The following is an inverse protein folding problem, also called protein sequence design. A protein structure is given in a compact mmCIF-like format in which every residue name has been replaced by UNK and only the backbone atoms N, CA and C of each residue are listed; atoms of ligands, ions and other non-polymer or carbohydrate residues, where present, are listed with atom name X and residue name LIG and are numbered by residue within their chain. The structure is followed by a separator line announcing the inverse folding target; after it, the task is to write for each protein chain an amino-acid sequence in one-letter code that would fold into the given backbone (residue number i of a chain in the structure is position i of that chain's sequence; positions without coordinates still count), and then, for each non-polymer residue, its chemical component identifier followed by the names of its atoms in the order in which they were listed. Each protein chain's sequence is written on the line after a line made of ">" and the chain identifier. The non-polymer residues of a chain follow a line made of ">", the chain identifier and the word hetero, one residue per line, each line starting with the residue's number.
data_IF_749944492296
#
_entry.id   IF_749944492296
#
_cell.length_a   1.000
_cell.length_b   1.000
_cell.length_c   1.000
_cell.angle_alpha   90.00
_cell.angle_beta   90.00
_cell.angle_gamma   90.00
#
_symmetry.space_group_name_H-M   'P 1'
#
loop_
_entity.id
_entity.type
_entity.pdbx_description
1 polymer ?
#
# COMPACT_ATOMS: atom_id res chain seq x y z
N UNK A 1 -10.17 22.01 -8.02
CA UNK A 1 -10.04 20.83 -8.99
C UNK A 1 -11.34 19.77 -8.06
N UNK A 2 -12.09 19.16 -9.02
CA UNK A 2 -12.90 17.88 -8.50
C UNK A 2 -12.91 16.64 -8.76
N UNK A 3 -12.44 15.97 -7.71
CA UNK A 3 -11.58 14.55 -7.97
C UNK A 3 -12.51 13.35 -7.41
N UNK A 4 -13.18 12.74 -8.57
CA UNK A 4 -13.81 11.16 -7.78
C UNK A 4 -12.54 10.09 -7.13
N UNK A 5 -12.27 9.40 -5.92
CA UNK A 5 -11.70 8.60 -5.38
C UNK A 5 -12.11 7.22 -4.53
N UNK A 6 -11.48 6.03 -5.07
CA UNK A 6 -12.35 5.04 -4.51
C UNK A 6 -11.66 4.89 -2.83
N UNK A 7 -12.92 5.04 -2.35
CA UNK A 7 -12.54 4.43 -0.57
C UNK A 7 -12.80 3.12 0.12
N UNK A 8 -11.69 2.88 1.05
CA UNK A 8 -11.78 1.52 1.60
C UNK A 8 -12.57 1.83 3.12
N UNK A 9 -13.23 0.63 3.28
CA UNK A 9 -13.79 0.63 4.68
C UNK A 9 -12.76 0.21 5.44
N UNK A 10 -11.91 -0.32 5.54
CA UNK A 10 -10.65 -1.21 5.92
C UNK A 10 -10.13 0.48 6.94
N UNK A 11 -9.91 0.01 8.49
CA UNK A 11 -9.38 1.34 9.10
C UNK A 11 -8.02 0.81 9.23
N UNK A 12 -7.32 -0.16 9.03
CA UNK A 12 -5.78 -0.63 8.81
C UNK A 12 -5.08 -1.14 7.68
N UNK A 13 -4.70 -0.09 6.79
CA UNK A 13 -3.87 -0.78 5.97
C UNK A 13 -3.24 0.61 4.89
N UNK A 14 -2.04 0.15 4.63
CA UNK A 14 -1.08 1.43 3.39
C UNK A 14 -2.49 2.13 2.68
N UNK A 15 -3.01 1.09 1.91
CA UNK A 15 -4.15 2.28 0.84
C UNK A 15 -4.82 3.02 1.73
N UNK A 16 -5.24 2.78 2.61
CA UNK A 16 -6.56 3.73 3.35
C UNK A 16 -5.64 4.94 3.67
N UNK A 17 -4.27 4.66 4.87
CA UNK A 17 -3.59 5.69 5.02
C UNK A 17 -2.88 6.49 4.21
N UNK A 18 -2.60 5.91 3.27
CA UNK A 18 -2.08 6.81 1.58
C UNK A 18 -2.90 7.80 1.32
N UNK A 19 -4.22 7.12 0.97
CA UNK A 19 -5.43 8.00 0.34
C UNK A 19 -5.66 9.46 1.24
N UNK A 20 -5.94 8.89 2.35
CA UNK A 20 -6.22 10.12 3.48
C UNK A 20 -5.00 11.49 3.71
N UNK A 21 -4.00 10.95 3.58
CA UNK A 21 -2.74 11.57 4.02
C UNK A 21 -3.24 12.42 2.81
N UNK A 22 -3.15 12.00 1.51
CA UNK A 22 -3.49 12.62 0.03
C UNK A 22 -4.25 13.21 -0.03
N UNK A 23 -5.73 13.16 0.56
CA UNK A 23 -6.92 14.01 0.65
C UNK A 23 -6.41 15.30 1.63
N UNK A 24 -6.04 14.57 2.79
CA UNK A 24 -5.94 16.03 3.59
C UNK A 24 -5.18 16.87 3.33
N UNK A 25 -3.97 16.70 2.26
CA UNK A 25 -3.23 17.57 1.65
C UNK A 25 -3.80 18.50 0.77
N UNK A 26 -4.60 17.58 -0.39
CA UNK A 26 -5.61 18.79 -1.15
C UNK A 26 -6.52 19.09 -0.99
N UNK A 27 -7.28 18.81 0.29
CA UNK A 27 -8.65 19.31 0.89
C UNK A 27 -8.02 20.92 1.17
N UNK A 28 -6.69 20.81 1.40
CA UNK A 28 -6.06 22.35 2.33
C UNK A 28 -6.03 22.87 1.08
N UNK A 29 -5.60 22.94 -0.57
CA UNK A 29 -5.57 23.50 -1.79
C UNK A 29 -6.59 23.70 -2.03
N UNK A 30 -7.82 23.65 -1.48
CA UNK A 30 -9.83 23.88 -2.12
C UNK A 30 -9.94 22.95 -3.10
N UNK A 31 -9.79 21.61 -3.11
CA UNK A 31 -10.08 20.69 -4.00
C UNK A 31 -10.95 19.68 -3.39
N UNK A 32 -12.19 19.46 -4.06
CA UNK A 32 -13.28 18.96 -4.23
C UNK A 32 -13.41 17.14 -3.97
N UNK A 33 -13.95 16.63 -3.17
CA UNK A 33 -14.04 14.97 -3.33
C UNK A 33 -15.39 14.48 -3.40
N UNK A 34 -15.32 13.42 -4.68
CA UNK A 34 -16.46 12.69 -4.09
C UNK A 34 -15.47 11.37 -4.25
N UNK A 35 -15.85 10.75 -2.53
CA UNK A 35 -15.84 9.42 -1.86
C UNK A 35 -16.30 8.31 -2.49
N UNK A 36 -15.88 7.24 -3.22
CA UNK A 36 -17.01 5.99 -3.81
C UNK A 36 -16.69 5.58 -3.19
N UNK A 37 -17.87 4.58 -2.52
CA UNK A 37 -17.20 3.18 -1.61
C UNK A 37 -18.30 1.94 -1.87
N UNK A 38 -17.48 0.88 -2.44
CA UNK A 38 -18.89 -0.49 -2.46
C UNK A 38 -18.42 -1.04 -1.69
N UNK A 39 -19.65 -1.81 -0.62
CA UNK A 39 -20.07 -2.54 0.67
C UNK A 39 -20.55 -4.03 0.03
N UNK A 40 -19.87 -5.01 -0.23
CA UNK A 40 -20.63 -5.89 0.27
C UNK A 40 -21.10 -6.68 1.54
N UNK A 41 -21.43 -5.74 2.59
CA UNK A 41 -21.71 -6.23 3.61
C UNK A 41 -22.88 -4.92 4.48
N UNK A 42 -23.83 -5.79 4.92
CA UNK A 42 -25.20 -4.85 5.48
C UNK A 42 -24.75 -4.15 6.34
N UNK A 43 -24.23 -4.36 6.97
CA UNK A 43 -24.48 -3.46 8.41
C UNK A 43 -22.78 -3.39 8.38
N UNK A 44 -22.16 -2.36 8.35
CA UNK A 44 -20.48 -1.39 9.28
C UNK A 44 -21.17 0.13 9.53
N UNK A 45 -21.55 0.41 10.60
CA UNK A 45 -21.65 1.21 11.21
C UNK A 45 -20.14 1.51 11.94
N UNK A 46 -19.22 1.92 10.90
CA UNK A 46 -17.97 2.23 11.05
C UNK A 46 -17.65 3.51 11.06
N UNK A 47 -16.87 4.50 12.01
CA UNK A 47 -16.66 5.54 11.55
C UNK A 47 -15.94 5.93 10.22
N UNK A 48 -16.56 6.27 9.32
CA UNK A 48 -15.93 6.62 7.46
C UNK A 48 -14.58 7.22 8.00
N UNK A 49 -13.18 6.81 7.72
CA UNK A 49 -11.71 7.77 8.04
C UNK A 49 -12.41 9.27 7.38
N UNK A 50 -13.32 9.13 6.62
CA UNK A 50 -13.31 10.33 5.70
C UNK A 50 -14.57 11.28 6.12
N UNK A 51 -15.35 10.77 7.16
CA UNK A 51 -16.63 11.56 8.23
C UNK A 51 -16.24 13.02 8.40
N UNK A 52 -15.17 13.34 8.88
CA UNK A 52 -15.01 14.43 9.30
C UNK A 52 -14.49 15.18 8.50
N UNK A 53 -14.13 15.60 7.26
CA UNK A 53 -14.38 16.28 6.15
C UNK A 53 -16.04 16.79 6.20
N UNK A 54 -15.62 18.11 5.58
CA UNK A 54 -17.07 19.02 5.18
C UNK A 54 -17.68 18.48 4.00
N UNK A 55 -19.02 17.61 4.17
CA UNK A 55 -19.58 17.60 3.25
C UNK A 55 -19.81 17.98 1.94
N UNK A 56 -19.87 18.98 1.76
CA UNK A 56 -20.11 20.32 0.63
C UNK A 56 -18.88 20.11 -0.05
N UNK A 57 -17.51 19.68 0.47
CA UNK A 57 -16.12 19.81 0.13
C UNK A 57 -16.35 17.75 -0.22
N UNK A 58 -16.45 16.70 0.30
CA UNK A 58 -16.50 15.67 0.31
C UNK A 58 -17.65 14.79 0.33
N UNK A 59 -18.29 14.95 -0.84
CA UNK A 59 -19.17 13.93 -1.29
C UNK A 59 -19.11 12.54 -1.12
N UNK A 60 -19.71 12.16 -0.08
CA UNK A 60 -19.88 10.35 -0.34
C UNK A 60 -20.77 9.39 -0.45
N UNK A 61 -20.56 9.03 -1.44
CA UNK A 61 -21.13 7.73 -2.21
C UNK A 61 -20.53 6.33 -1.72
N UNK A 62 -21.68 5.41 -0.73
CA UNK A 62 -22.06 4.16 -0.87
C UNK A 62 -23.19 3.59 -1.81
N UNK A 63 -22.27 2.55 -2.04
CA UNK A 63 -22.98 1.89 -3.17
C UNK A 63 -22.75 0.15 -2.50
N UNK A 64 -24.21 -0.08 -2.27
CA UNK A 64 -24.35 -1.54 -2.20
C UNK A 64 -24.08 -2.44 -2.71
N UNK A 65 -23.08 -3.78 -2.41
CA UNK A 65 -23.51 -4.90 -3.51
C UNK A 65 -23.64 -6.29 -2.72
N UNK A 66 -24.14 -6.00 -1.43
CA UNK A 66 -24.09 -6.92 -0.69
C UNK A 66 -24.70 -8.43 -0.93
N UNK A 67 -25.47 -8.65 -1.83
CA UNK A 67 -26.16 -9.76 -2.73
C UNK A 67 -24.84 -10.16 -3.38
N UNK A 68 -23.94 -9.50 -3.89
CA UNK A 68 -22.92 -9.93 -5.11
C UNK A 68 -21.37 -10.16 -4.48
N UNK A 69 -21.32 -11.37 -3.26
CA UNK A 69 -19.86 -11.21 -3.01
C UNK A 69 -18.84 -11.40 -4.02
N UNK A 70 -17.66 -11.13 -3.82
CA UNK A 70 -16.51 -11.29 -5.39
C UNK A 70 -16.18 -12.40 -5.63
N UNK A 71 -16.19 -13.08 -4.11
CA UNK A 71 -15.20 -14.43 -4.47
C UNK A 71 -16.37 -15.66 -4.94
N UNK A 72 -17.87 -15.17 -4.38
CA UNK A 72 -18.77 -15.91 -5.24
C UNK A 72 -19.19 -15.65 -6.25
N UNK A 73 -19.28 -14.29 -6.93
CA UNK A 73 -19.34 -13.97 -8.68
C UNK A 73 -18.04 -15.03 -9.31
N UNK A 74 -17.10 -14.87 -8.85
CA UNK A 74 -15.63 -15.47 -9.42
C UNK A 74 -15.80 -16.68 -9.60
N UNK A 75 -16.45 -17.26 -8.40
CA UNK A 75 -16.42 -18.89 -8.71
C UNK A 75 -17.25 -19.22 -9.41
N UNK A 76 -18.66 -18.73 -9.74
CA UNK A 76 -19.46 -18.92 -11.05
C UNK A 76 -19.24 -18.58 -12.30
N UNK A 77 -18.43 -17.05 -12.75
CA UNK A 77 -18.07 -16.64 -13.64
C UNK A 77 -16.69 -17.21 -14.65
N UNK A 78 -17.41 -17.54 -15.64
CA UNK A 78 -15.82 -18.07 -16.42
C UNK A 78 -15.26 -16.94 -16.80
N UNK A 79 -15.45 -16.05 -17.68
CA UNK A 79 -14.77 -14.54 -17.82
C UNK A 79 -14.77 -13.29 -17.17
N UNK A 80 -13.95 -12.70 -17.49
CA UNK A 80 -14.24 -11.05 -17.10
C UNK A 80 -15.63 -10.31 -17.47
N UNK A 81 -16.21 -10.69 -18.55
CA UNK A 81 -17.26 -10.34 -19.03
C UNK A 81 -18.38 -10.60 -18.25
N UNK A 82 -18.55 -12.00 -17.64
CA UNK A 82 -19.63 -12.38 -16.92
C UNK A 82 -19.64 -12.27 -15.88
N UNK A 83 -18.29 -11.81 -15.14
CA UNK A 83 -17.99 -11.00 -13.76
C UNK A 83 -18.64 -9.48 -13.93
N UNK A 84 -18.28 -9.08 -15.42
CA UNK A 84 -18.93 -6.98 -15.19
C UNK A 84 -20.04 -7.53 -15.49
N UNK A 85 -21.06 -8.38 -16.36
CA UNK A 85 -22.52 -8.32 -16.22
C UNK A 85 -22.83 -8.31 -14.86
N UNK A 86 -22.33 -9.52 -13.92
CA UNK A 86 -23.21 -9.54 -12.56
C UNK A 86 -23.30 -7.98 -11.99
N UNK A 87 -22.39 -7.34 -12.02
CA UNK A 87 -21.94 -6.25 -11.49
C UNK A 87 -22.76 -4.92 -12.36
N UNK A 88 -23.45 -5.10 -13.81
CA UNK A 88 -23.80 -3.87 -14.40
C UNK A 88 -24.36 -2.84 -14.06
N UNK A 89 -25.64 -3.17 -12.36
CA UNK A 89 -26.18 -2.55 -11.47
C UNK A 89 -24.98 -1.53 -10.94
N UNK A 90 -24.60 -2.30 -10.70
CA UNK A 90 -23.24 -1.30 -9.36
C UNK A 90 -22.81 -0.41 -10.47
N UNK A 91 -22.16 -0.86 -11.17
CA UNK A 91 -21.41 0.14 -13.04
C UNK A 91 -22.56 1.14 -12.67
N UNK A 92 -23.85 0.96 -13.57
CA UNK A 92 -24.69 2.11 -13.74
C UNK A 92 -24.64 3.05 -12.84
N UNK A 93 -24.90 2.46 -11.41
CA UNK A 93 -25.05 3.85 -10.24
C UNK A 93 -24.22 4.41 -10.30
N UNK A 94 -22.40 3.65 -10.13
CA UNK A 94 -21.46 4.51 -10.31
C UNK A 94 -21.03 5.68 -11.20
N UNK A 95 -21.66 5.05 -12.79
CA UNK A 95 -21.73 5.74 -13.96
C UNK A 95 -22.76 7.03 -13.44
N UNK A 96 -24.41 6.63 -13.21
CA UNK A 96 -24.98 8.19 -12.43
C UNK A 96 -24.54 9.36 -11.56
N UNK A 97 -23.43 8.50 -10.42
CA UNK A 97 -23.11 9.69 -9.65
C UNK A 97 -21.58 10.14 -10.40
N UNK A 98 -21.50 9.52 -11.34
CA UNK A 98 -19.72 10.47 -12.05
C UNK A 98 -20.72 11.27 -12.90
N UNK A 99 -21.44 11.11 -13.84
CA UNK A 99 -22.46 11.94 -14.34
C UNK A 99 -23.55 13.01 -13.87
N UNK A 100 -23.87 13.22 -12.68
CA UNK A 100 -24.37 14.26 -11.93
C UNK A 100 -22.96 14.56 -10.99
N UNK A 101 -21.96 14.09 -10.71
CA UNK A 101 -21.29 14.93 -9.68
C UNK A 101 -19.95 15.84 -10.85
N UNK A 102 -19.78 14.99 -12.09
CA UNK A 102 -19.34 15.97 -13.13
C UNK A 102 -17.59 16.10 -12.64
N UNK A 103 -16.49 14.96 -12.22
CA UNK A 103 -15.50 15.06 -11.57
C UNK A 103 -14.76 15.33 -12.73
N UNK A 104 -13.37 16.14 -12.46
CA UNK A 104 -12.48 16.63 -13.78
C UNK A 104 -11.58 15.34 -13.73
N UNK A 105 -10.96 14.48 -12.81
CA UNK A 105 -10.63 13.19 -12.76
C UNK A 105 -10.79 12.11 -11.81
N UNK A 106 -10.83 11.08 -12.24
CA UNK A 106 -10.63 9.79 -10.96
C UNK A 106 -9.52 9.28 -10.72
N UNK A 107 -8.92 9.21 -9.55
CA UNK A 107 -8.02 8.61 -8.71
C UNK A 107 -8.44 7.24 -8.55
N UNK A 108 -7.75 6.23 -8.59
CA UNK A 108 -8.09 4.78 -8.17
C UNK A 108 -6.81 4.04 -7.64
N UNK A 109 -6.99 4.27 -5.93
CA UNK A 109 -5.81 3.28 -5.66
C UNK A 109 -6.16 1.66 -5.58
N UNK A 110 -4.78 1.22 -6.57
CA UNK A 110 -5.19 -0.52 -6.68
C UNK A 110 -6.28 -0.87 -7.52
N UNK A 111 -5.55 -1.92 -8.01
CA UNK A 111 -6.70 -2.64 -9.27
C UNK A 111 -7.74 -3.69 -8.66
N UNK A 112 -8.28 -3.85 -7.71
CA UNK A 112 -8.98 -4.95 -6.99
C UNK A 112 -10.21 -4.79 -8.11
N UNK A 113 -11.30 -5.49 -6.86
CA UNK A 113 -12.83 -5.45 -7.89
C UNK A 113 -13.35 -4.01 -7.94
N UNK A 114 -13.18 -2.78 -7.02
CA UNK A 114 -14.05 -1.76 -6.70
C UNK A 114 -13.13 -0.81 -7.53
N UNK A 115 -12.01 -0.66 -7.66
CA UNK A 115 -11.24 0.28 -8.45
C UNK A 115 -11.96 0.02 -10.34
N UNK A 116 -11.69 -1.20 -10.40
CA UNK A 116 -12.12 -2.30 -11.81
C UNK A 116 -13.47 -1.75 -12.16
N UNK A 117 -14.46 -1.92 -11.14
CA UNK A 117 -15.58 -1.47 -11.61
C UNK A 117 -16.07 0.60 -11.99
N UNK A 118 -15.07 1.30 -11.21
CA UNK A 118 -14.89 2.47 -11.30
C UNK A 118 -14.33 2.49 -12.54
N UNK A 119 -13.39 2.38 -12.74
CA UNK A 119 -12.48 2.42 -13.97
C UNK A 119 -13.59 2.14 -15.33
N UNK A 120 -14.24 1.04 -15.40
CA UNK A 120 -15.51 1.29 -16.25
C UNK A 120 -16.11 2.03 -16.75
N UNK A 121 -16.95 2.19 -15.17
CA UNK A 121 -17.95 3.33 -15.18
C UNK A 121 -17.00 4.88 -15.84
N UNK A 122 -15.79 5.64 -15.02
CA UNK A 122 -15.26 6.23 -15.96
C UNK A 122 -14.81 6.43 -17.26
N UNK A 123 -14.52 5.06 -17.68
CA UNK A 123 -14.52 5.08 -19.07
C UNK A 123 -15.47 5.45 -19.92
N UNK A 124 -16.59 5.40 -19.59
CA UNK A 124 -17.83 4.79 -20.35
C UNK A 124 -18.60 6.57 -20.08
N UNK A 125 -18.31 7.01 -19.05
CA UNK A 125 -18.47 8.47 -19.03
C UNK A 125 -17.18 9.27 -19.69
N UNK A 126 -15.98 9.04 -20.04
CA UNK A 126 -15.43 9.61 -20.57
C UNK A 126 -14.34 10.44 -19.97
N UNK A 127 -14.86 10.03 -18.39
CA UNK A 127 -13.81 10.63 -17.37
C UNK A 127 -12.28 10.23 -17.28
N UNK A 128 -11.01 10.99 -17.27
CA UNK A 128 -10.05 10.59 -17.33
C UNK A 128 -9.61 9.95 -15.88
N UNK A 129 -8.70 8.59 -16.01
CA UNK A 129 -8.31 7.74 -15.09
C UNK A 129 -7.02 7.94 -14.72
N UNK A 130 -6.54 8.29 -13.18
CA UNK A 130 -5.15 7.96 -12.93
C UNK A 130 -5.19 7.14 -11.93
N UNK A 131 -4.43 6.24 -12.17
CA UNK A 131 -4.44 4.67 -11.29
C UNK A 131 -3.23 5.11 -10.25
N UNK A 132 -3.34 5.15 -9.11
CA UNK A 132 -2.28 5.13 -8.20
C UNK A 132 -1.75 3.68 -8.17
N UNK A 133 -0.73 2.71 -8.28
CA UNK A 133 -0.49 1.25 -8.08
C UNK A 133 -0.45 1.18 -6.84
N UNK A 134 -1.42 0.43 -5.70
CA UNK A 134 -0.79 0.43 -4.10
C UNK A 134 -0.42 -1.51 -3.90
N UNK A 135 -1.23 -1.99 -4.79
CA UNK A 135 -0.40 -3.64 -4.84
C UNK A 135 -1.01 -3.81 -6.34
N UNK A 136 0.39 -5.13 -6.44
CA UNK A 136 0.07 -5.93 -7.81
C UNK A 136 -0.52 -7.16 -7.69
N UNK A 137 -1.85 -7.16 -8.12
CA UNK A 137 -2.74 -8.17 -7.69
C UNK A 137 -2.42 -9.65 -8.25
N UNK A 138 -1.55 -9.37 -9.85
CA UNK A 138 -1.84 -10.74 -9.99
C UNK A 138 -0.65 -11.58 -9.19
N UNK A 139 0.16 -10.65 -8.58
CA UNK A 139 1.37 -11.24 -7.29
C UNK A 139 0.69 -11.70 -6.45
N UNK A 140 -0.02 -11.13 -5.53
CA UNK A 140 -0.72 -11.00 -3.98
C UNK A 140 -1.77 -12.71 -4.49
N UNK A 141 -2.07 -12.74 -5.67
CA UNK A 141 -2.80 -13.91 -6.33
C UNK A 141 -2.58 -15.28 -6.45
N UNK A 142 -0.95 -15.37 -6.39
CA UNK A 142 -0.08 -16.47 -7.41
C UNK A 142 -0.10 -17.69 -6.54
N UNK A 143 -0.82 -17.53 -5.55
CA UNK A 143 -1.75 -19.13 -4.71
C UNK A 143 -2.94 -19.23 -4.85
N UNK A 144 -3.74 -18.34 -5.84
CA UNK A 144 -4.91 -18.98 -5.77
C UNK A 144 -5.30 -19.60 -7.13
N UNK A 145 -6.26 -20.69 -7.03
CA UNK A 145 -6.37 -22.03 -8.73
C UNK A 145 -6.04 -21.20 -9.81
N UNK A 146 -5.68 -21.63 -10.71
CA UNK A 146 -5.46 -21.43 -11.95
C UNK A 146 -6.80 -20.29 -12.99
N UNK A 147 -7.66 -20.46 -12.35
CA UNK A 147 -8.91 -19.73 -13.07
C UNK A 147 -8.77 -18.65 -12.22
N UNK A 148 -8.92 -18.73 -11.19
CA UNK A 148 -9.16 -17.22 -10.51
C UNK A 148 -7.61 -16.24 -10.72
N UNK A 149 -6.75 -16.77 -10.57
CA UNK A 149 -5.71 -15.83 -11.30
C UNK A 149 -5.92 -15.01 -12.51
N UNK A 150 -5.79 -16.05 -13.77
CA UNK A 150 -6.89 -15.71 -15.00
C UNK A 150 -7.86 -14.57 -14.95
N UNK A 151 -8.77 -14.58 -13.77
CA UNK A 151 -9.74 -13.37 -14.40
C UNK A 151 -8.80 -12.28 -13.31
N UNK A 152 -8.15 -12.53 -12.22
CA UNK A 152 -7.87 -11.47 -11.63
C UNK A 152 -6.73 -10.48 -12.11
N UNK A 153 -6.02 -11.64 -12.91
CA UNK A 153 -4.93 -10.64 -13.92
C UNK A 153 -5.42 -9.88 -15.11
N UNK A 154 -6.60 -10.32 -15.45
CA UNK A 154 -7.66 -9.80 -16.49
C UNK A 154 -8.10 -8.66 -16.30
N UNK A 155 -8.55 -8.63 -14.64
CA UNK A 155 -9.24 -7.37 -13.75
C UNK A 155 -7.98 -6.67 -13.98
N UNK A 156 -7.03 -6.76 -13.54
CA UNK A 156 -5.87 -5.90 -13.26
C UNK A 156 -5.65 -4.99 -14.74
N UNK A 157 -5.50 -5.68 -15.79
CA UNK A 157 -5.16 -5.69 -17.09
C UNK A 157 -6.49 -4.39 -17.61
N UNK A 158 -7.44 -4.86 -17.33
CA UNK A 158 -8.73 -3.81 -17.82
C UNK A 158 -8.69 -2.30 -17.17
N UNK A 159 -7.83 -2.51 -15.58
CA UNK A 159 -8.07 -1.56 -14.86
C UNK A 159 -6.81 -0.49 -15.82
N UNK A 160 -5.63 -0.78 -16.09
CA UNK A 160 -4.25 -0.34 -16.57
C UNK A 160 -4.73 0.00 -17.80
N UNK A 161 -5.44 -0.38 -18.64
CA UNK A 161 -5.83 -0.29 -20.38
C UNK A 161 -6.90 1.17 -19.67
N UNK A 162 -7.79 1.07 -19.21
CA UNK A 162 -8.56 2.34 -18.68
C UNK A 162 -8.03 3.66 -18.06
N UNK A 163 -6.69 3.11 -17.63
CA UNK A 163 -6.17 4.52 -17.14
C UNK A 163 -5.11 5.32 -18.08
N UNK A 164 -5.61 6.32 -18.14
CA UNK A 164 -4.91 7.80 -18.82
C UNK A 164 -3.92 7.93 -18.48
N UNK A 165 -3.52 7.93 -17.14
CA UNK A 165 -2.11 7.78 -16.43
C UNK A 165 -1.66 6.55 -15.14
N UNK A 166 -0.29 6.21 -15.18
CA UNK A 166 -0.24 5.44 -14.12
C UNK A 166 0.74 5.87 -13.13
N UNK A 167 0.51 6.18 -11.72
CA UNK A 167 1.49 6.15 -10.42
C UNK A 167 2.32 4.86 -10.38
N UNK A 168 2.91 4.80 -9.78
CA UNK A 168 3.73 3.52 -9.43
C UNK A 168 4.52 4.16 -7.86
N UNK A 169 4.32 3.00 -6.82
CA UNK A 169 5.53 3.63 -5.63
C UNK A 169 6.65 2.98 -6.01
N UNK A 170 7.44 2.24 -7.15
CA UNK A 170 8.95 2.39 -7.17
C UNK A 170 8.92 1.74 -8.85
N UNK A 171 10.31 1.90 -9.17
CA UNK A 171 10.52 0.76 -10.28
C UNK A 171 10.36 -0.50 -10.38
N UNK A 172 10.29 -1.21 -9.29
CA UNK A 172 10.16 -2.26 -8.89
C UNK A 172 8.65 -3.05 -9.13
N UNK A 173 7.46 -2.32 -8.65
CA UNK A 173 6.01 -2.13 -9.09
C UNK A 173 6.12 -1.94 -10.61
N UNK A 174 6.43 -1.23 -11.35
CA UNK A 174 6.44 -0.19 -12.27
C UNK A 174 6.97 -1.90 -13.57
N UNK A 175 8.11 -2.36 -13.01
CA UNK A 175 8.96 -3.40 -14.04
C UNK A 175 8.18 -4.65 -13.46
N UNK A 176 7.40 -4.83 -12.37
CA UNK A 176 6.82 -6.29 -12.47
C UNK A 176 5.26 -5.72 -13.06
N UNK A 177 4.63 -4.96 -12.99
CA UNK A 177 3.38 -4.59 -13.65
C UNK A 177 3.65 -4.74 -15.62
N UNK A 178 4.94 -4.02 -15.93
CA UNK A 178 5.07 -4.23 -17.12
C UNK A 178 5.64 -5.58 -18.04
N UNK A 179 5.60 -6.73 -17.15
CA UNK A 179 6.09 -8.12 -17.05
C UNK A 179 4.92 -8.90 -17.09
N UNK A 180 4.70 -8.51 -15.96
CA UNK A 180 3.79 -9.81 -15.84
C UNK A 180 1.66 -9.26 -16.57
N UNK A 181 1.46 -8.31 -16.35
CA UNK A 181 0.36 -7.20 -16.26
C UNK A 181 0.25 -7.02 -18.08
N UNK A 182 1.45 -6.21 -18.54
CA UNK A 182 0.76 -5.62 -19.66
C UNK A 182 1.66 -6.46 -20.51
N UNK A 183 2.71 -6.96 -20.78
CA UNK A 183 3.80 -7.64 -21.34
C UNK A 183 4.61 -6.66 -22.19
N UNK A 184 4.80 -5.85 -21.63
CA UNK A 184 5.23 -4.55 -23.03
C UNK A 184 5.87 -2.86 -21.57
N UNK A 185 5.67 -2.26 -22.20
CA UNK A 185 6.28 -0.89 -21.52
C UNK A 185 5.01 0.16 -21.33
N UNK A 186 5.06 0.46 -20.06
CA UNK A 186 4.00 1.18 -19.86
C UNK A 186 4.85 2.98 -19.94
N UNK A 187 3.88 4.18 -21.27
CA UNK A 187 4.38 4.85 -21.43
C UNK A 187 4.30 6.31 -20.52
N UNK A 188 2.84 5.97 -20.31
CA UNK A 188 2.38 7.29 -19.35
C UNK A 188 2.28 7.06 -17.90
N UNK A 189 3.58 6.68 -17.13
CA UNK A 189 3.32 6.68 -15.83
C UNK A 189 5.09 7.40 -15.24
N UNK A 190 4.33 7.57 -14.39
CA UNK A 190 5.32 8.20 -13.26
C UNK A 190 6.07 7.15 -12.09
N UNK A 191 6.86 7.21 -11.38
CA UNK A 191 7.62 6.62 -10.26
C UNK A 191 7.48 7.57 -9.17
N UNK A 192 6.93 7.80 -8.12
CA UNK A 192 6.36 7.92 -6.76
C UNK A 192 6.35 7.68 -5.53
N UNK A 193 7.05 7.77 -4.44
CA UNK A 193 7.24 6.64 -3.62
C UNK A 193 5.63 7.00 -2.59
N UNK A 194 5.37 6.09 -2.10
CA UNK A 194 4.40 6.43 -1.25
C UNK A 194 5.22 7.51 0.13
N UNK A 195 4.02 8.40 0.23
CA UNK A 195 4.76 9.31 1.44
C UNK A 195 4.40 8.48 2.87
N UNK A 196 5.62 9.03 3.99
CA UNK A 196 5.41 8.76 5.10
C UNK A 196 4.74 9.49 6.11
N UNK A 197 3.61 9.20 7.00
CA UNK A 197 2.81 10.05 7.47
C UNK A 197 3.90 10.76 8.66
N UNK A 198 3.55 12.38 8.89
CA UNK A 198 4.11 13.06 9.48
C UNK A 198 4.76 12.41 11.10
N UNK A 199 3.43 11.75 11.69
CA UNK A 199 4.00 11.56 13.13
C UNK A 199 5.05 10.60 12.97
N UNK A 200 5.76 9.95 11.85
CA UNK A 200 6.74 9.07 11.61
C UNK A 200 8.15 9.87 11.36
N UNK A 201 8.12 11.19 10.89
CA UNK A 201 8.85 11.92 10.56
C UNK A 201 9.42 12.85 11.58
N UNK A 202 8.27 12.88 12.29
CA UNK A 202 8.79 14.01 13.57
C UNK A 202 9.74 13.62 14.50
N UNK A 203 11.03 14.72 14.45
CA UNK A 203 11.98 14.26 15.51
C UNK A 203 11.84 13.44 16.68
N UNK A 204 12.05 12.63 17.33
CA UNK A 204 12.00 11.99 18.10
C UNK A 204 13.26 11.23 18.85
N UNK A 205 13.33 11.81 20.18
CA UNK A 205 14.58 11.34 20.72
C UNK A 205 14.23 9.76 21.00
N UNK A 206 15.67 8.76 19.57
CA UNK A 206 15.88 7.66 20.19
C UNK A 206 16.26 7.18 21.64
N UNK A 207 15.73 6.25 22.21
CA UNK A 207 16.93 6.36 23.59
C UNK A 207 17.50 5.53 23.45
N UNK A 208 18.64 5.47 23.76
CA UNK A 208 19.90 5.19 23.65
C UNK A 208 20.38 4.13 24.30
N UNK A 209 19.36 3.33 24.82
CA UNK A 209 19.32 1.97 25.55
C UNK A 209 18.53 1.04 25.35
N UNK A 210 18.16 1.26 24.13
CA UNK A 210 17.72 0.10 23.37
C UNK A 210 18.54 -0.80 22.87
N UNK A 211 18.38 -2.11 24.22
CA UNK A 211 18.95 -3.47 23.95
C UNK A 211 18.32 -3.94 22.73
N UNK A 212 19.05 -5.06 22.30
CA UNK A 212 19.25 -6.06 21.25
C UNK A 212 17.64 -6.59 20.96
N UNK A 213 16.40 -5.65 20.97
CA UNK A 213 14.87 -6.28 20.19
C UNK A 213 15.00 -5.96 18.90
N UNK A 214 14.73 -6.85 18.52
CA UNK A 214 14.27 -6.68 16.94
C UNK A 214 12.85 -7.55 16.32
N UNK A 215 12.11 -6.29 15.75
CA UNK A 215 10.46 -6.96 15.63
C UNK A 215 10.55 -7.29 14.22
N UNK A 216 9.13 -7.30 14.04
CA UNK A 216 8.34 -7.72 12.09
C UNK A 216 7.04 -6.98 12.95
N UNK A 217 6.05 -6.44 11.73
CA UNK A 217 5.10 -6.09 11.71
C UNK A 217 4.42 -5.97 10.34
N UNK A 218 2.90 -6.55 10.47
CA UNK A 218 2.05 -6.54 9.64
C UNK A 218 1.30 -7.65 9.31
N UNK A 219 0.19 -8.18 8.33
CA UNK A 219 -0.05 -9.20 8.59
C UNK A 219 0.21 -10.34 8.20
N UNK A 220 0.10 -11.33 8.99
CA UNK A 220 0.64 -12.95 8.54
C UNK A 220 -0.26 -13.20 6.88
N UNK A 221 1.21 -13.31 6.06
CA UNK A 221 0.32 -13.57 4.76
C UNK A 221 2.06 -14.53 3.88
N UNK A 222 1.62 -15.04 3.28
CA UNK A 222 2.50 -15.87 2.04
C UNK A 222 3.70 -14.84 1.48
N UNK A 223 3.11 -13.58 1.38
CA UNK A 223 3.92 -12.73 0.31
C UNK A 223 4.95 -11.90 1.60
N UNK A 224 4.44 -12.00 2.68
CA UNK A 224 4.94 -11.15 3.51
C UNK A 224 6.09 -12.00 4.72
N UNK A 225 6.02 -13.59 4.19
CA UNK A 225 6.90 -14.40 4.23
C UNK A 225 7.78 -14.61 6.00
N UNK A 226 6.80 -13.90 6.84
CA UNK A 226 7.30 -13.58 8.35
C UNK A 226 7.83 -15.06 8.78
N UNK A 227 7.89 -16.64 7.77
CA UNK A 227 8.72 -17.36 8.76
C UNK A 227 10.37 -17.18 8.29
N UNK A 228 10.51 -15.86 7.43
CA UNK A 228 12.28 -15.19 7.59
C UNK A 228 12.68 -15.01 9.27
N UNK A 229 11.44 -14.32 9.18
CA UNK A 229 11.88 -13.69 10.49
C UNK A 229 11.97 -14.59 11.73
N UNK A 230 10.95 -15.86 11.81
CA UNK A 230 11.05 -16.36 12.70
C UNK A 230 12.70 -17.69 12.77
N UNK A 231 12.53 -17.98 11.53
CA UNK A 231 14.18 -18.61 11.25
C UNK A 231 14.85 -17.93 11.32
N UNK A 232 15.30 -16.25 11.22
CA UNK A 232 16.01 -15.81 11.87
C UNK A 232 16.49 -15.55 13.38
N UNK A 233 15.01 -15.91 14.28
CA UNK A 233 15.19 -15.56 15.21
C UNK A 233 15.96 -16.88 15.96
N UNK A 234 15.15 -17.84 15.72
CA UNK A 234 16.12 -19.37 15.67
C UNK A 234 17.54 -19.18 15.36
N UNK A 235 18.18 -18.66 14.47
CA UNK A 235 19.17 -18.55 14.35
C UNK A 235 19.94 -17.59 14.90
N UNK A 236 19.65 -16.64 15.56
CA UNK A 236 20.74 -15.62 16.18
C UNK A 236 20.29 -16.19 17.70
N UNK A 237 19.21 -17.07 18.22
CA UNK A 237 19.34 -17.98 19.46
C UNK A 237 20.34 -18.98 19.29
N UNK A 238 20.82 -19.95 18.04
CA UNK A 238 21.76 -20.82 18.18
C UNK A 238 23.10 -20.35 18.04
N UNK A 239 23.24 -19.14 17.55
CA UNK A 239 24.41 -18.02 17.50
C UNK A 239 24.31 -17.65 18.91
N UNK A 240 23.92 -17.54 20.04
CA UNK A 240 23.60 -17.78 21.35
C UNK A 240 23.70 -16.02 21.67
N UNK A 241 22.87 -15.27 20.58
CA UNK A 241 23.18 -13.88 20.21
C UNK A 241 22.07 -13.36 21.50
N UNK A 242 21.82 -12.62 22.53
CA UNK A 242 21.27 -12.66 23.76
C UNK A 242 19.91 -10.97 23.00
N UNK A 243 19.06 -11.55 22.46
CA UNK A 243 17.93 -10.54 21.62
C UNK A 243 16.35 -10.44 22.69
N UNK A 244 15.60 -10.21 22.44
CA UNK A 244 13.65 -9.77 21.78
C UNK A 244 13.24 -9.94 20.72
N UNK A 245 12.18 -10.89 20.65
CA UNK A 245 11.46 -10.75 19.39
C UNK A 245 10.10 -10.67 19.41
N UNK A 246 9.77 -9.19 19.10
CA UNK A 246 8.22 -9.51 18.69
C UNK A 246 7.67 -9.14 17.39
N UNK A 247 6.75 -9.76 17.15
CA UNK A 247 6.04 -9.37 15.95
C UNK A 247 4.00 -9.02 16.04
N UNK A 248 4.22 -7.84 15.76
CA UNK A 248 2.74 -7.19 15.49
C UNK A 248 2.00 -7.72 14.56
N UNK A 249 1.36 -7.94 14.78
CA UNK A 249 0.00 -8.92 13.99
C UNK A 249 -1.46 -8.95 14.20
N UNK A 250 -2.01 -9.03 13.24
CA UNK A 250 -3.97 -9.64 13.93
C UNK A 250 -3.60 -10.53 14.64
N UNK A 251 -4.12 -10.65 15.77
CA UNK A 251 -4.07 -11.70 17.06
C UNK A 251 -5.11 -13.25 16.40
N UNK A 252 -5.75 -13.12 15.67
CA UNK A 252 -6.99 -14.63 15.21
C UNK A 252 -5.97 -15.18 14.19
N UNK A 253 -4.63 -15.19 13.92
CA UNK A 253 -4.14 -16.06 12.76
C UNK A 253 -3.36 -17.04 13.78
N UNK A 254 -3.58 -18.14 12.62
CA UNK A 254 -2.72 -19.43 13.58
C UNK A 254 -1.58 -19.25 13.32
N UNK A 255 -0.56 -18.89 13.70
CA UNK A 255 0.97 -19.11 14.00
C UNK A 255 1.37 -20.37 14.20
N UNK A 256 1.50 -21.46 13.86
CA UNK A 256 1.71 -22.82 13.82
C UNK A 256 2.74 -23.10 14.17
N UNK A 257 3.97 -22.59 13.29
CA UNK A 257 5.05 -22.59 12.80
C UNK A 257 6.18 -21.19 13.81
N UNK A 258 5.53 -20.12 14.32
CA UNK A 258 6.35 -19.59 15.07
C UNK A 258 6.54 -20.01 16.29
N UNK A 259 8.14 -19.34 16.51
CA UNK A 259 8.77 -19.82 17.75
C UNK A 259 7.89 -19.03 19.38
N UNK A 260 7.73 -20.05 20.13
CA UNK A 260 7.12 -19.34 21.25
C UNK A 260 7.64 -18.33 22.17
N UNK A 261 8.88 -18.27 22.02
CA UNK A 261 9.74 -17.32 22.28
C UNK A 261 10.11 -15.83 21.50
N UNK A 262 8.92 -15.46 20.17
CA UNK A 262 8.35 -14.49 20.03
C UNK A 262 6.96 -13.84 20.83
N UNK A 263 7.19 -12.90 21.23
CA UNK A 263 5.96 -12.03 21.68
C UNK A 263 5.29 -11.48 20.65
N UNK A 264 3.91 -11.77 20.61
CA UNK A 264 2.75 -11.42 19.95
C UNK A 264 2.21 -10.54 20.35
N UNK A 265 2.19 -9.32 19.55
CA UNK A 265 0.94 -8.00 19.51
C UNK A 265 0.10 -7.84 19.16
N UNK A 266 -0.64 -7.46 19.21
CA UNK A 266 -2.33 -7.00 18.36
C UNK A 266 -1.53 -6.00 17.19
N UNK A 267 -2.63 -5.36 16.29
CA UNK A 267 -2.47 -3.74 15.50
C UNK A 267 -2.60 -3.21 16.24
N UNK A 268 -1.75 -2.22 16.22
CA UNK A 268 -1.99 -0.55 16.91
C UNK A 268 -1.83 0.60 16.02
N UNK A 269 -2.81 1.73 16.75
CA UNK A 269 -3.01 2.99 16.07
C UNK A 269 -1.21 3.51 15.72
N UNK A 270 -1.65 4.41 14.81
CA UNK A 270 -0.34 5.27 14.05
C UNK A 270 0.65 5.76 15.36
N UNK A 271 -0.24 6.06 16.33
CA UNK A 271 0.64 6.37 17.76
C UNK A 271 1.24 5.38 18.57
N UNK A 272 0.76 4.15 18.63
CA UNK A 272 1.19 3.06 19.15
C UNK A 272 2.21 2.36 18.42
N UNK A 273 2.29 2.45 16.84
CA UNK A 273 3.03 2.33 16.37
C UNK A 273 4.94 2.83 16.23
N UNK A 274 4.40 4.14 16.17
CA UNK A 274 5.52 4.95 16.93
C UNK A 274 6.34 4.75 18.61
N UNK A 275 5.20 4.57 19.05
CA UNK A 275 5.97 3.86 20.50
C UNK A 275 6.97 2.77 20.23
N UNK A 276 5.91 1.83 19.75
CA UNK A 276 6.64 0.65 19.34
C UNK A 276 7.86 0.68 18.80
N UNK A 277 7.93 1.30 17.74
CA UNK A 277 9.13 1.16 16.46
C UNK A 277 10.90 2.05 17.24
N UNK A 278 10.32 3.19 17.86
CA UNK A 278 10.89 3.66 18.99
C UNK A 278 11.33 2.72 19.90
N UNK A 279 10.91 1.69 20.15
CA UNK A 279 11.52 0.86 21.16
C UNK A 279 12.21 -0.17 20.81
N UNK A 280 12.39 -0.48 19.66
CA UNK A 280 13.38 -0.96 18.71
C UNK A 280 14.18 -1.31 18.29
N UNK A 281 15.42 -2.23 18.49
CA UNK A 281 16.71 -1.69 17.29
C UNK A 281 16.86 -2.46 16.36
N UNK A 282 15.74 -3.36 15.91
CA UNK A 282 15.75 -3.35 13.91
C UNK A 282 14.44 -4.24 13.76
N UNK A 283 13.94 -3.51 13.12
CA UNK A 283 12.82 -3.86 12.28
C UNK A 283 12.90 -5.03 11.15
N UNK A 284 12.35 -5.89 11.02
CA UNK A 284 12.63 -7.05 9.90
C UNK A 284 11.31 -7.43 9.18
N UNK A 285 12.12 -6.97 7.78
CA UNK A 285 10.84 -7.04 6.64
C UNK A 285 10.95 -8.18 5.77
N UNK A 286 11.02 -9.48 5.74
CA UNK A 286 11.09 -10.17 4.58
C UNK A 286 10.15 -10.55 3.59
N UNK A 287 9.37 -9.90 2.96
CA UNK A 287 8.74 -9.78 2.17
C UNK A 287 9.16 -10.62 0.54
N UNK A 288 8.07 -11.40 0.27
CA UNK A 288 8.74 -11.85 -1.38
C UNK A 288 8.99 -10.86 -2.17
N UNK A 289 7.91 -9.97 -1.98
CA UNK A 289 7.43 -9.06 -2.97
C UNK A 289 6.62 -7.48 -2.03
N UNK A 290 6.82 -6.50 -2.20
CA UNK A 290 5.92 -5.40 -2.21
C UNK A 290 6.01 -4.23 -3.00
N UNK A 291 5.38 -3.78 -3.40
CA UNK A 291 5.56 -2.46 -4.41
C UNK A 291 6.22 -1.59 -3.92
N UNK A 292 5.68 -0.89 -2.49
CA UNK A 292 6.69 -0.20 -1.65
C UNK A 292 7.43 -0.90 -0.48
N UNK A 293 6.63 -0.74 0.37
CA UNK A 293 7.16 -0.75 2.22
C UNK A 293 6.79 0.26 2.88
N UNK A 294 5.54 0.40 3.43
CA UNK A 294 5.13 1.85 3.94
C UNK A 294 6.09 1.59 5.58
N UNK A 295 6.14 0.19 6.70
CA UNK A 295 6.46 -0.43 7.63
C UNK A 295 8.04 0.22 7.65
N UNK A 296 8.78 -0.34 6.62
CA UNK A 296 10.23 0.04 6.65
C UNK A 296 10.61 1.06 6.92
N UNK A 297 9.66 1.92 6.02
CA UNK A 297 9.84 3.33 5.49
C UNK A 297 9.53 4.16 6.85
N UNK A 298 8.44 3.76 7.81
CA UNK A 298 7.83 4.32 8.87
C UNK A 298 8.69 4.62 9.82
N UNK A 299 9.92 3.45 10.00
CA UNK A 299 10.64 2.67 11.33
C UNK A 299 11.80 3.55 10.92
N UNK A 300 12.05 3.89 9.75
CA UNK A 300 13.43 4.10 9.27
C UNK A 300 13.72 5.65 9.66
N UNK A 301 12.49 6.44 9.00
CA UNK A 301 12.06 7.83 9.16
C UNK A 301 12.58 7.87 10.52
N UNK A 302 11.90 7.09 11.45
CA UNK A 302 11.73 7.77 12.70
C UNK A 302 13.64 7.70 13.51
N UNK A 303 14.28 7.23 12.68
CA UNK A 303 15.95 6.66 12.90
C UNK A 303 15.93 5.39 12.95
N UNK A 304 15.18 4.52 13.27
CA UNK A 304 15.04 3.00 13.45
C UNK A 304 15.92 1.97 12.42
N UNK A 305 17.01 1.23 12.18
CA UNK A 305 17.10 0.59 11.49
C UNK A 305 16.71 -0.59 10.91
N UNK A 306 15.99 -0.99 9.49
CA UNK A 306 15.40 -1.71 9.05
C UNK A 306 16.58 -2.44 8.38
N UNK A 307 16.00 -4.57 8.11
CA UNK A 307 16.60 -5.38 7.75
C UNK A 307 15.54 -5.58 6.38
N UNK A 308 15.40 -5.54 5.05
CA UNK A 308 14.51 -5.50 4.40
C UNK A 308 15.05 -6.28 3.27
N UNK A 309 14.28 -7.06 2.63
CA UNK A 309 14.12 -8.11 0.72
C UNK A 309 14.87 -7.03 -0.31
N UNK A 310 15.35 -7.73 -0.82
CA UNK A 310 16.07 -6.95 -2.31
C UNK A 310 14.56 -6.60 -2.91
N UNK A 311 13.53 -7.55 -2.99
CA UNK A 311 12.65 -7.76 -4.11
C UNK A 311 11.27 -6.63 -3.06
N UNK A 312 11.71 -5.73 -1.96
CA UNK A 312 10.86 -4.70 -1.47
C UNK A 312 11.16 -3.50 -3.02
N UNK A 313 9.76 -2.84 -3.21
CA UNK A 313 10.57 -1.51 -3.75
C UNK A 313 10.92 -0.23 -2.90
N UNK A 314 11.27 -0.16 -1.67
CA UNK A 314 11.72 0.39 -1.00
C UNK A 314 12.93 0.57 -0.80
N UNK A 315 13.49 -0.97 -1.16
CA UNK A 315 14.75 -1.11 -1.32
C UNK A 315 15.28 0.19 -2.06
N UNK A 316 14.97 0.43 -3.27
CA UNK A 316 15.33 1.76 -4.07
C UNK A 316 15.74 2.78 -3.59
N UNK A 317 14.64 3.14 -2.69
CA UNK A 317 14.44 4.55 -1.67
C UNK A 317 15.91 4.57 -1.07
N UNK A 318 16.18 3.05 -0.15
CA UNK A 318 17.32 2.87 1.04
C UNK A 318 18.93 2.97 0.30
N UNK A 319 18.61 2.38 -1.20
CA UNK A 319 19.90 2.28 -1.72
C UNK A 319 20.47 3.77 -2.09
N UNK A 320 19.59 4.28 -2.63
CA UNK A 320 19.38 5.70 -2.94
C UNK A 320 19.71 6.82 -1.87
N UNK A 321 19.46 6.63 -1.20
CA UNK A 321 20.07 7.54 0.74
C UNK A 321 21.05 7.11 1.14
N UNK A 322 22.04 6.11 0.71
CA UNK A 322 23.31 5.04 1.12
C UNK A 322 22.62 4.80 2.03
N UNK A 323 21.81 4.04 2.13
CA UNK A 323 21.23 2.88 3.59
C UNK A 323 21.18 1.22 2.68
N UNK A 324 22.08 1.32 1.43
CA UNK A 324 22.26 -0.12 0.84
C UNK A 324 22.53 -1.58 1.55
N UNK A 325 23.26 -1.20 2.73
CA UNK A 325 23.06 -1.90 3.84
C UNK A 325 22.19 -2.78 4.70
N UNK A 326 20.89 -1.89 4.36
CA UNK A 326 19.45 -2.50 5.32
C UNK A 326 19.11 -3.07 4.19
N UNK A 327 19.56 -3.42 2.68
CA UNK A 327 19.04 -4.29 1.79
C UNK A 327 19.58 -5.46 1.60
N UNK A 328 19.14 -6.71 2.06
CA UNK A 328 19.12 -8.56 1.60
C UNK A 328 18.44 -8.88 0.95
N UNK A 329 18.55 -10.19 0.67
CA UNK A 329 18.35 -11.62 -0.11
C UNK A 329 17.77 -12.09 1.37
N UNK A 330 16.79 -12.96 1.70
CA UNK A 330 16.57 -13.53 2.39
C UNK A 330 16.81 -15.23 2.47
N UNK A 331 17.20 -15.15 1.09
CA UNK A 331 17.51 -16.71 0.80
C UNK A 331 18.56 -17.45 1.98
N UNK A 332 19.97 -16.67 2.24
CA UNK A 332 20.44 -17.48 3.41
C UNK A 332 20.62 -16.18 4.64
N UNK A 333 19.93 -17.46 5.50
CA UNK A 333 19.64 -17.06 7.18
C UNK A 333 20.53 -16.53 7.93
N UNK A 334 21.97 -17.09 7.33
CA UNK A 334 23.47 -17.29 7.76
C UNK A 334 23.71 -15.85 8.21
N UNK A 335 23.61 -15.66 6.70
CA UNK A 335 24.02 -13.76 6.52
C UNK A 335 23.44 -13.04 6.56
N UNK A 336 21.43 -13.55 6.43
CA UNK A 336 21.00 -12.38 7.52
C UNK A 336 21.05 -12.07 8.74
N UNK A 337 21.34 -13.26 9.60
CA UNK A 337 21.88 -12.86 10.67
C UNK A 337 23.04 -12.15 11.05
N UNK A 338 24.11 -12.20 10.04
CA UNK A 338 25.16 -11.54 10.53
C UNK A 338 24.77 -9.94 10.21
N UNK A 339 24.23 -9.88 9.31
CA UNK A 339 23.21 -8.40 8.80
C UNK A 339 22.63 -7.97 9.98
N UNK A 340 21.77 -8.66 10.79
CA UNK A 340 20.98 -8.17 11.82
C UNK A 340 21.70 -7.93 12.99
N UNK A 341 22.65 -8.29 13.51
CA UNK A 341 23.95 -8.29 14.33
C UNK A 341 24.61 -7.31 14.71
N UNK A 342 25.24 -6.50 13.23
CA UNK A 342 25.63 -5.51 12.85
C UNK A 342 24.67 -4.32 12.68
N UNK A 343 23.38 -4.60 12.52
CA UNK A 343 23.09 -3.35 11.99
C UNK A 343 21.64 -3.06 13.57
N UNK A 344 21.28 -3.97 14.25
CA UNK A 344 20.57 -3.59 15.54
C UNK A 344 21.22 -2.99 16.23
N UNK A 345 20.28 -1.45 17.06
CA UNK A 345 20.98 -0.70 17.82
C UNK A 345 21.82 0.39 16.90
N UNK A 346 22.38 0.05 15.51
CA UNK A 346 23.13 1.13 14.98
C UNK A 346 22.13 2.59 14.54
N UNK A 347 22.83 3.29 15.39
CA UNK A 347 22.17 5.21 14.34
C UNK A 347 21.93 5.45 12.93
N UNK A 348 20.91 5.79 12.26
CA UNK A 348 21.41 6.50 11.06
C UNK A 348 21.58 7.47 11.21
N UNK A 349 22.56 8.08 9.67
CA UNK A 349 23.59 9.14 9.93
C UNK A 349 22.38 9.82 9.59
N UNK A 350 22.63 11.33 10.40
CA UNK A 350 21.47 12.26 9.64
C UNK A 350 21.16 12.91 8.73
N UNK A 351 22.78 13.16 7.91
CA UNK A 351 21.87 13.35 6.22
C UNK A 351 21.28 12.24 5.46
N UNK A 352 21.60 10.61 5.85
CA UNK A 352 20.96 9.62 5.32
C UNK A 352 19.32 9.95 5.76
N UNK A 353 19.06 9.92 6.92
CA UNK A 353 17.67 10.56 7.70
C UNK A 353 16.92 11.57 7.03
N UNK A 354 17.57 12.88 6.75
CA UNK A 354 17.25 14.07 6.40
C UNK A 354 17.14 13.72 4.99
N UNK A 355 17.73 13.25 3.68
CA UNK A 355 17.20 12.74 2.48
C UNK A 355 16.37 12.08 2.40
N UNK A 356 16.02 11.18 2.91
CA UNK A 356 14.92 9.86 3.18
C UNK A 356 14.00 11.05 3.61
N UNK A 357 13.65 11.21 4.84
CA UNK A 357 12.27 12.44 5.14
C UNK A 357 11.97 13.60 4.08
N UNK A 358 12.83 14.03 3.39
CA UNK A 358 12.60 14.72 2.18
C UNK A 358 11.85 14.07 1.05
N UNK A 359 12.39 12.58 0.95
CA UNK A 359 11.59 11.98 -0.21
C UNK A 359 10.08 11.59 -0.22
N UNK A 360 10.23 11.21 1.22
CA UNK A 360 8.80 10.98 1.42
C UNK A 360 8.10 11.45 2.69
N UNK A 361 8.45 12.83 2.53
CA UNK A 361 7.57 13.89 2.61
C UNK A 361 6.09 14.30 1.97
N UNK A 362 4.84 13.87 2.95
CA UNK A 362 3.86 13.73 2.59
C UNK A 362 3.08 15.30 1.90
N UNK A 363 3.59 15.87 1.82
CA UNK A 363 3.39 17.36 1.39
C UNK A 363 4.26 17.53 -0.24
N UNK A 364 5.36 17.07 -0.24
CA UNK A 364 6.22 16.94 -1.51
C UNK A 364 5.66 15.76 -2.30
N UNK A 365 5.49 13.97 -1.82
CA UNK A 365 4.38 13.90 -2.74
C UNK A 365 3.57 13.67 -3.29
N UNK A 366 2.49 14.62 -2.56
CA UNK A 366 1.46 15.07 -2.58
C UNK A 366 1.34 16.24 -3.76
N UNK A 367 2.14 16.61 -3.87
CA UNK A 367 2.57 17.59 -4.89
C UNK A 367 2.97 17.34 -6.01
N UNK A 368 3.66 15.98 -6.14
CA UNK A 368 4.03 15.32 -7.24
C UNK A 368 2.76 14.59 -7.71
N UNK A 369 2.08 14.62 -7.31
CA UNK A 369 1.05 13.50 -7.43
C UNK A 369 -0.15 14.47 -7.57
N UNK A 370 -0.31 15.70 -7.03
CA UNK A 370 -1.17 16.85 -7.83
C UNK A 370 -1.08 16.88 -9.23
N UNK A 371 0.45 17.36 -9.47
CA UNK A 371 1.06 17.45 -10.80
C UNK A 371 0.38 16.79 -11.83
N UNK A 372 0.84 15.66 -11.75
CA UNK A 372 -0.11 14.32 -12.45
C UNK A 372 -1.54 14.36 -12.55
N UNK A 373 -2.22 14.76 -11.77
CA UNK A 373 -3.81 15.12 -11.63
C UNK A 373 -3.84 16.60 -12.51
N UNK A 374 -3.39 17.78 -12.49
CA UNK A 374 -3.51 19.07 -13.25
C UNK A 374 -3.01 18.69 -14.50
N UNK A 375 -1.74 17.52 -14.85
CA UNK A 375 -1.29 17.81 -16.47
C UNK A 375 -2.00 16.52 -16.95
N UNK A 376 -3.06 15.71 -16.20
CA UNK A 376 -4.01 14.78 -17.12
C UNK A 376 -5.36 15.65 -17.43
N UNK A 377 -5.86 16.53 -16.28
CA UNK A 377 -7.19 17.12 -16.28
C UNK A 377 -7.03 17.95 -18.19
N UNK A 378 -5.61 18.98 -17.77
CA UNK A 378 -5.38 19.96 -18.94
C UNK A 378 -5.71 19.21 -20.32
N UNK A 379 -4.89 17.90 -20.59
CA UNK A 379 -4.91 17.13 -21.93
C UNK A 379 -6.21 17.40 -22.30
N UNK A 380 -7.52 16.74 -21.52
CA UNK A 380 -8.26 16.25 -21.68
C UNK A 380 -9.68 17.52 -22.34
N UNK A 381 -8.75 18.72 -21.70
CA UNK A 381 -9.36 19.80 -22.37
C UNK A 381 -9.14 20.20 -23.59
N UNK A 382 -7.87 20.10 -24.04
CA UNK A 382 -7.78 20.38 -25.21
C UNK A 382 -7.66 19.65 -26.04
N UNK A 383 -8.51 18.01 -25.89
CA UNK A 383 -8.95 17.37 -27.00
C UNK A 383 -10.43 17.20 -26.99
N UNK A 384 -11.39 18.05 -26.47
CA UNK A 384 -12.93 18.30 -25.68
C UNK A 384 -12.94 19.68 -27.21
#
# INVERSE_FOLDING_TARGET
>A
MKIAINLTRDNVGGITSSNLNLVNYLYKLDDEFIGLELTSRMYMKGPALFRHFDPEVFDHHIINIHHLPLMDVLKHSKTLKKTENAYKEAIKIIRGILNETRPDVVLLSGTYYMPWLISIAAKKEKIPVILWYSGVLSKETEHYPNKLKKLFLSMEKSVVKNSAQIIFPSGLCKKTVEELVVKGKIRNSYVIPNPVASIFTDPSAVDASIERRIAAVGRYSKIKNFDKFFELHLELQKRKWRHTASFVTNPNVNLKTMPKTIEVLPSMTAEGLKKFYLSQGLIVCPSTFETFGNVPMEATCLGIPVLVSDTMGCAEVLKKVGLANMVISFDDIGKVADRAQELCGQSILPKQLNALKRILDNNFVSEEIRAVLNNTTKRNNCIK
#
